data_IF_393259449851
#
_entry.id   IF_393259449851
#
_cell.length_a   1.000
_cell.length_b   1.000
_cell.length_c   1.000
_cell.angle_alpha   90.00
_cell.angle_beta   90.00
_cell.angle_gamma   90.00
#
_symmetry.space_group_name_H-M   'P 1'
#
loop_
_entity.id
_entity.type
_entity.pdbx_description
1 polymer ?
#
# COMPACT_ATOMS: atom_id res chain seq x y z
N UNK A 1 2.22 -27.01 1.44
CA UNK A 1 2.98 -26.58 -0.08
C UNK A 1 1.79 -25.10 -0.26
N UNK A 2 0.47 -25.62 -1.05
CA UNK A 2 -0.46 -24.51 -1.54
C UNK A 2 -0.18 -23.07 -0.66
N UNK A 3 -0.60 -23.58 0.57
CA UNK A 3 -0.86 -22.13 1.37
C UNK A 3 0.17 -21.40 1.50
N UNK A 4 1.65 -21.93 1.57
CA UNK A 4 3.02 -21.14 1.44
C UNK A 4 3.07 -20.59 -0.04
N UNK A 5 2.57 -20.88 -0.86
CA UNK A 5 2.68 -20.08 -2.42
C UNK A 5 1.57 -18.95 -2.15
N UNK A 6 0.91 -19.22 -2.10
CA UNK A 6 -0.81 -18.26 -1.95
C UNK A 6 -0.31 -16.98 -0.65
N UNK A 7 0.17 -17.38 0.53
CA UNK A 7 1.08 -16.48 1.24
C UNK A 7 1.97 -15.74 0.78
N UNK A 8 2.56 -16.14 -0.15
CA UNK A 8 3.89 -15.30 -0.75
C UNK A 8 3.41 -14.48 -1.91
N UNK A 9 2.48 -15.08 -2.81
CA UNK A 9 2.00 -14.14 -3.59
C UNK A 9 1.07 -13.06 -3.06
N UNK A 10 0.34 -13.41 -2.19
CA UNK A 10 -0.51 -12.38 -1.08
C UNK A 10 0.11 -11.08 -0.84
N UNK A 11 1.38 -12.01 0.25
CA UNK A 11 2.28 -10.80 0.17
C UNK A 11 2.91 -9.90 -0.50
N UNK A 12 3.52 -9.99 -1.49
CA UNK A 12 3.87 -9.22 -2.69
C UNK A 12 2.66 -8.47 -3.05
N UNK A 13 1.43 -9.06 -3.54
CA UNK A 13 0.59 -8.18 -4.15
C UNK A 13 -0.03 -6.79 -3.19
N UNK A 14 0.24 -7.34 -2.05
CA UNK A 14 -0.17 -6.36 -0.64
C UNK A 14 0.70 -5.37 -0.62
N UNK A 15 2.05 -5.58 -0.69
CA UNK A 15 3.46 -4.38 -0.63
C UNK A 15 3.10 -3.42 -1.73
N UNK A 16 2.68 -4.55 -3.36
CA UNK A 16 2.99 -3.64 -4.66
C UNK A 16 1.46 -2.70 -4.26
N UNK A 17 0.66 -3.32 -3.34
CA UNK A 17 -0.42 -2.30 -3.52
C UNK A 17 -0.54 -0.95 -2.55
N UNK A 18 0.23 -1.43 -1.66
CA UNK A 18 0.27 -0.17 -0.62
C UNK A 18 1.69 0.78 -0.95
N UNK A 19 2.59 0.54 -2.18
CA UNK A 19 3.27 1.28 -2.79
C UNK A 19 2.26 2.29 -4.06
N UNK A 20 1.09 1.45 -4.34
CA UNK A 20 0.40 2.16 -5.28
C UNK A 20 -0.16 3.08 -4.36
N UNK A 21 -1.07 2.86 -3.68
CA UNK A 21 -1.89 3.65 -2.39
C UNK A 21 -0.49 5.02 -2.20
N UNK A 22 0.55 5.05 -1.78
CA UNK A 22 1.18 5.81 -1.45
C UNK A 22 1.52 7.02 -2.63
N UNK A 23 1.93 6.22 -3.79
CA UNK A 23 1.71 6.93 -4.97
C UNK A 23 0.21 7.89 -5.05
N UNK A 24 -0.59 7.71 -5.27
CA UNK A 24 -1.92 8.12 -5.35
C UNK A 24 -2.16 9.27 -4.20
N UNK A 25 -2.04 8.84 -2.69
CA UNK A 25 -1.79 9.81 -1.77
C UNK A 25 -0.67 11.27 -1.99
N UNK A 26 0.09 10.67 -2.70
CA UNK A 26 1.32 11.70 -3.21
C UNK A 26 0.49 12.74 -4.18
N UNK A 27 0.56 12.24 -5.05
CA UNK A 27 -0.61 12.72 -6.50
C UNK A 27 -1.66 13.26 -6.13
N UNK A 28 -2.84 12.97 -5.24
CA UNK A 28 -3.80 13.64 -4.90
C UNK A 28 -4.16 15.30 -4.48
N UNK A 29 -3.01 15.60 -3.71
CA UNK A 29 -2.99 17.01 -3.46
C UNK A 29 -2.81 17.71 -5.04
N UNK A 30 -2.41 17.26 -5.95
CA UNK A 30 -2.71 18.19 -7.27
C UNK A 30 -4.05 18.12 -8.12
N UNK A 31 -4.71 17.19 -7.34
CA UNK A 31 -6.14 17.13 -7.66
C UNK A 31 -7.01 17.38 -7.40
N UNK A 32 -7.13 17.77 -5.72
CA UNK A 32 -7.98 18.79 -5.19
C UNK A 32 -7.86 20.21 -5.73
N UNK A 33 -7.18 20.04 -6.19
CA UNK A 33 -7.21 22.12 -7.28
C UNK A 33 -8.86 22.09 -8.28
N UNK A 34 -9.50 21.07 -8.45
CA UNK A 34 -10.72 20.33 -9.25
C UNK A 34 -11.65 20.70 -8.02
N UNK A 35 -11.86 21.06 -6.77
CA UNK A 35 -13.02 20.91 -6.30
C UNK A 35 -13.32 19.22 -5.78
N UNK A 36 -13.18 18.39 -6.45
CA UNK A 36 -13.10 17.43 -5.41
C UNK A 36 -12.76 16.61 -4.39
N UNK A 37 -13.51 16.07 -3.73
CA UNK A 37 -12.81 15.96 -2.07
C UNK A 37 -11.54 14.67 -2.24
N UNK A 38 -10.14 15.11 -1.77
CA UNK A 38 -9.01 14.19 -1.71
C UNK A 38 -9.73 12.55 -1.46
N UNK A 39 -9.99 12.60 -0.44
CA UNK A 39 -10.28 11.32 0.27
C UNK A 39 -11.82 10.29 -0.36
N UNK A 40 -12.03 11.37 -1.76
CA UNK A 40 -13.30 10.15 -2.56
C UNK A 40 -12.56 9.61 -3.23
N UNK A 41 -11.61 10.48 -3.67
CA UNK A 41 -10.73 10.42 -5.30
C UNK A 41 -9.67 9.67 -5.05
N UNK A 42 -9.24 9.32 -3.79
CA UNK A 42 -8.11 8.51 -3.50
C UNK A 42 -8.97 6.87 -2.68
N UNK A 43 -10.49 7.07 -2.82
CA UNK A 43 -11.07 5.85 -2.45
C UNK A 43 -11.65 5.16 -3.78
N UNK A 44 -12.35 6.22 -4.45
CA UNK A 44 -12.26 5.72 -6.17
C UNK A 44 -11.28 5.17 -6.80
N UNK A 45 -9.86 5.28 -6.43
CA UNK A 45 -8.72 4.71 -6.86
C UNK A 45 -7.83 3.67 -5.95
N UNK A 46 -8.40 3.89 -4.93
CA UNK A 46 -7.56 2.43 -4.07
C UNK A 46 -8.83 1.03 -4.16
N UNK A 47 -9.94 1.42 -3.89
CA UNK A 47 -11.11 0.15 -3.76
C UNK A 47 -11.08 -0.48 -5.20
N UNK A 48 -11.35 -0.29 -6.27
CA UNK A 48 -11.32 -1.13 -7.21
C UNK A 48 -9.83 -1.96 -7.94
N UNK A 49 -8.60 -1.87 -7.18
CA UNK A 49 -7.18 -1.69 -7.26
C UNK A 49 -6.96 -3.10 -6.26
N UNK A 50 -7.42 -2.59 -4.78
CA UNK A 50 -7.66 -3.66 -3.83
C UNK A 50 -8.22 -4.80 -4.19
N UNK A 51 -9.35 -4.82 -5.18
CA UNK A 51 -10.39 -5.92 -5.36
C UNK A 51 -9.45 -6.74 -6.28
N UNK A 52 -8.34 -6.60 -7.37
CA UNK A 52 -7.44 -7.14 -7.80
C UNK A 52 -7.04 -8.29 -7.48
N UNK A 53 -6.26 -8.03 -6.30
CA UNK A 53 -5.36 -8.88 -5.40
C UNK A 53 -5.79 -10.56 -5.33
N UNK A 54 -7.18 -10.39 -5.27
CA UNK A 54 -7.47 -11.79 -5.21
C UNK A 54 -7.46 -12.67 -6.10
N UNK A 55 -8.02 -11.87 -7.48
CA UNK A 55 -7.85 -12.54 -8.83
C UNK A 55 -6.43 -12.99 -8.40
N UNK A 56 -5.61 -12.12 -8.68
CA UNK A 56 -4.18 -12.11 -9.06
C UNK A 56 -3.15 -12.83 -8.03
N UNK A 57 -3.56 -13.14 -7.06
CA UNK A 57 -3.37 -14.09 -6.18
C UNK A 57 -3.62 -15.49 -6.17
N UNK A 58 -4.72 -15.74 -6.83
CA UNK A 58 -5.62 -16.97 -7.28
C UNK A 58 -4.61 -17.68 -8.87
N UNK A 59 -4.42 -16.67 -9.99
CA UNK A 59 -3.45 -16.38 -10.97
C UNK A 59 -2.21 -17.12 -10.72
N UNK A 60 -1.55 -16.06 -9.70
CA UNK A 60 -0.29 -16.45 -9.79
C UNK A 60 0.76 -17.89 -8.68
N UNK A 61 -0.75 -17.77 -8.31
CA UNK A 61 -0.14 -19.54 -7.29
C UNK A 61 -0.76 -20.65 -8.00
N UNK A 62 -1.74 -20.26 -8.87
CA UNK A 62 -1.86 -21.65 -9.91
C UNK A 62 -0.85 -21.45 -10.96
N UNK A 63 -0.05 -20.23 -11.86
CA UNK A 63 1.05 -20.73 -12.28
C UNK A 63 2.13 -21.32 -11.73
N UNK A 64 2.24 -20.71 -10.40
CA UNK A 64 3.92 -21.39 -9.59
C UNK A 64 3.50 -22.76 -9.68
N UNK A 65 2.38 -23.28 -9.27
CA UNK A 65 2.08 -24.67 -8.96
C UNK A 65 2.02 -25.19 -10.31
N UNK A 66 1.67 -24.72 -11.55
CA UNK A 66 2.13 -25.48 -12.75
C UNK A 66 3.01 -25.33 -13.54
N UNK A 67 4.20 -24.70 -13.02
CA UNK A 67 5.69 -25.08 -13.40
C UNK A 67 6.49 -25.09 -12.26
N UNK A 68 5.95 -25.51 -10.73
CA UNK A 68 7.21 -25.67 -9.65
C UNK A 68 7.25 -27.70 -10.25
N UNK A 69 8.58 -28.00 -9.82
CA UNK A 69 9.39 -29.56 -10.12
C UNK A 69 8.86 -29.91 -8.70
N UNK A 70 7.97 -30.91 -9.20
CA UNK A 70 7.58 -32.04 -7.83
C UNK A 70 8.29 -33.18 -7.71
N UNK A 71 9.38 -33.15 -7.02
CA UNK A 71 10.15 -34.38 -6.62
C UNK A 71 9.56 -35.17 -5.96
N UNK A 72 10.12 -36.36 -5.89
CA UNK A 72 9.70 -37.79 -4.43
C UNK A 72 10.12 -36.84 -3.04
N UNK A 73 11.06 -35.61 -2.73
CA UNK A 73 10.98 -35.26 -1.55
C UNK A 73 10.25 -34.04 -1.75
N UNK A 74 9.47 -33.89 -2.34
CA UNK A 74 8.54 -32.46 -2.37
C UNK A 74 9.45 -31.39 -3.46
N UNK A 75 8.20 -30.15 -3.10
CA UNK A 75 8.61 -29.29 -4.27
C UNK A 75 9.35 -28.12 -3.65
N UNK A 76 10.58 -28.04 -3.96
CA UNK A 76 11.62 -27.15 -4.07
C UNK A 76 11.23 -25.39 -4.09
N UNK A 77 10.38 -24.84 -2.74
CA UNK A 77 9.97 -23.60 -3.44
C UNK A 77 10.37 -22.43 -3.44
N UNK A 78 12.02 -22.61 -3.04
CA UNK A 78 12.70 -21.55 -3.63
C UNK A 78 13.62 -21.71 -4.67
N UNK A 79 13.60 -22.75 -5.53
CA UNK A 79 13.58 -23.01 -7.09
C UNK A 79 12.80 -21.91 -7.64
N UNK A 80 11.40 -22.70 -7.21
CA UNK A 80 9.90 -22.18 -7.93
C UNK A 80 9.95 -20.30 -7.11
N UNK A 81 10.73 -19.53 -7.50
CA UNK A 81 10.79 -18.33 -6.53
C UNK A 81 10.56 -18.06 -5.12
N UNK A 82 9.72 -18.88 -4.82
CA UNK A 82 8.77 -18.53 -3.44
C UNK A 82 9.64 -18.74 -2.02
N UNK A 83 10.29 -17.74 -2.23
CA UNK A 83 11.62 -17.36 -1.10
C UNK A 83 11.07 -16.20 0.49
N UNK A 84 11.20 -16.20 1.34
CA UNK A 84 10.77 -15.71 2.09
C UNK A 84 11.95 -14.45 2.25
N UNK A 85 11.87 -13.28 2.98
CA UNK A 85 12.41 -12.48 3.29
C UNK A 85 13.43 -12.82 3.99
N UNK A 86 14.76 -12.28 3.89
CA UNK A 86 15.60 -12.49 4.97
C UNK A 86 15.84 -12.08 5.83
N UNK A 87 15.53 -10.67 6.05
CA UNK A 87 15.53 -9.35 7.20
C UNK A 87 14.24 -8.70 7.02
N UNK A 88 13.79 -8.17 8.14
CA UNK A 88 12.43 -7.18 8.19
C UNK A 88 12.78 -6.08 9.15
N UNK A 89 12.76 -4.94 8.32
CA UNK A 89 12.98 -3.88 9.38
C UNK A 89 11.70 -2.91 10.08
N UNK A 90 11.74 -2.60 10.91
CA UNK A 90 10.45 -2.06 11.15
C UNK A 90 11.00 -0.45 11.77
N UNK A 91 10.24 0.77 11.57
CA UNK A 91 10.23 1.80 11.61
C UNK A 91 9.19 2.44 12.13
N UNK A 92 8.96 3.96 12.57
CA UNK A 92 7.57 4.38 12.75
C UNK A 92 7.60 5.51 11.83
N UNK A 93 6.77 5.89 10.72
CA UNK A 93 6.73 6.91 10.48
C UNK A 93 5.78 8.51 10.84
N UNK A 94 6.15 9.01 10.71
CA UNK A 94 5.02 10.47 11.38
C UNK A 94 4.66 11.23 10.17
N UNK A 95 3.45 10.43 9.46
CA UNK A 95 3.12 11.29 8.39
C UNK A 95 1.74 12.54 9.03
N UNK A 96 1.25 13.54 8.40
CA UNK A 96 0.21 14.34 8.73
C UNK A 96 -0.16 14.90 6.75
N UNK A 97 -0.78 13.65 6.57
CA UNK A 97 -1.05 13.97 5.27
C UNK A 97 -2.61 14.80 4.93
N UNK A 98 -3.17 15.70 5.98
CA UNK A 98 -4.28 16.28 5.55
C UNK A 98 -4.23 17.40 6.15
N UNK A 99 -3.36 18.01 6.75
CA UNK A 99 -3.02 19.16 7.19
C UNK A 99 -2.09 19.66 6.57
N UNK A 100 -2.53 21.05 5.62
CA UNK A 100 -1.58 21.60 4.85
C UNK A 100 -0.97 22.62 5.39
N UNK A 101 0.48 22.42 5.76
CA UNK A 101 1.28 23.10 6.21
C UNK A 101 0.94 24.63 6.49
N UNK A 102 0.07 25.61 5.12
CA UNK A 102 -0.70 26.98 5.21
C UNK A 102 -1.53 26.60 5.86
N UNK A 103 -2.16 25.97 6.14
CA UNK A 103 -3.81 25.65 7.14
C UNK A 103 -2.85 25.63 8.75
N UNK A 104 -1.67 24.79 9.05
CA UNK A 104 -1.24 25.01 10.35
C UNK A 104 -0.78 26.36 10.78
N UNK A 105 0.34 26.32 9.65
CA UNK A 105 0.71 28.14 9.84
C UNK A 105 -0.21 28.83 10.35
N UNK A 106 -1.34 29.22 9.12
CA UNK A 106 -2.75 30.07 9.55
C UNK A 106 -3.27 30.30 10.70
N UNK A 107 -3.59 28.81 11.04
CA UNK A 107 -3.83 28.18 12.55
C UNK A 107 -3.59 29.45 13.97
N UNK A 108 -1.88 29.05 13.58
CA UNK A 108 -0.87 29.15 14.46
C UNK A 108 -1.41 30.52 14.56
N UNK A 109 -1.08 31.29 13.83
CA UNK A 109 -1.26 33.22 13.17
C UNK A 109 -2.30 33.46 14.35
N UNK A 110 -3.39 32.14 13.81
CA UNK A 110 -4.57 33.07 14.40
C UNK A 110 -4.24 33.06 15.64
N UNK A 111 -4.01 31.75 16.27
CA UNK A 111 -4.23 31.62 17.57
C UNK A 111 -3.34 32.82 18.58
N UNK A 112 -1.96 32.93 17.65
CA UNK A 112 -1.27 33.86 18.53
C UNK A 112 -2.09 35.25 18.02
N UNK A 113 -2.20 35.73 17.68
CA UNK A 113 -3.24 37.31 17.17
C UNK A 113 -4.51 37.27 18.62
N UNK A 114 -4.96 36.05 18.56
CA UNK A 114 -6.26 36.01 19.76
C UNK A 114 -5.32 36.13 20.80
N UNK A 115 -4.52 35.69 21.62
CA UNK A 115 -3.54 35.43 22.14
C UNK A 115 -2.99 37.13 22.86
N UNK A 116 -2.47 37.63 21.62
CA UNK A 116 -2.17 39.24 22.06
C UNK A 116 -3.62 40.02 22.15
N UNK A 117 -4.70 40.12 22.05
CA UNK A 117 -5.87 40.85 21.94
C UNK A 117 -6.73 40.40 23.66
N UNK A 118 -6.01 39.82 24.26
CA UNK A 118 -6.78 39.36 26.23
C UNK A 118 -5.48 39.94 27.04
#
# INVERSE_FOLDING_TARGET
MCRRIMLFHMDQLWADHLAFLNNVRETIHLRAMAREQPLDEFHRVAIPEFHKIRGRVESRSAETLASAEITSDGVDLAAAGVRRPTSTWTYLVQDNPFDSDAEQALKKVRGMLRKKRS
#
